data_IF_785879340637
#
_entry.id   IF_785879340637
#
_cell.length_a   1.000
_cell.length_b   1.000
_cell.length_c   1.000
_cell.angle_alpha   90.00
_cell.angle_beta   90.00
_cell.angle_gamma   90.00
#
_symmetry.space_group_name_H-M   'P 1'
#
loop_
_entity.id
_entity.type
_entity.pdbx_description
1 polymer ?
#
# COMPACT_ATOMS: atom_id res chain seq x y z
N UNK A 1 -15.36 24.79 9.66
CA UNK A 1 -14.53 24.65 8.25
C UNK A 1 -14.50 23.50 7.93
N UNK A 2 -14.81 22.68 7.09
CA UNK A 2 -14.57 21.54 6.41
C UNK A 2 -12.95 21.20 7.10
N UNK A 3 -12.59 20.22 7.87
CA UNK A 3 -10.82 19.91 7.53
C UNK A 3 -10.24 19.50 6.70
N UNK A 4 -9.60 20.62 6.36
CA UNK A 4 -9.33 20.48 5.09
C UNK A 4 -7.95 18.94 5.05
N UNK A 5 -7.31 18.72 6.02
CA UNK A 5 -6.98 16.98 5.73
C UNK A 5 -8.15 15.70 5.50
N UNK A 6 -9.12 16.43 6.02
CA UNK A 6 -9.84 15.30 6.05
C UNK A 6 -10.61 15.29 4.25
N UNK A 7 -10.93 16.39 4.18
CA UNK A 7 -11.01 16.29 2.35
C UNK A 7 -10.45 15.70 2.03
N UNK A 8 -8.95 16.30 1.48
CA UNK A 8 -7.72 15.35 1.13
C UNK A 8 -7.51 14.39 0.90
N UNK A 9 -7.89 13.67 1.94
CA UNK A 9 -7.90 12.56 2.14
C UNK A 9 -9.11 11.72 1.41
N UNK A 10 -10.24 12.28 1.59
CA UNK A 10 -11.64 11.43 1.19
C UNK A 10 -10.92 11.93 -0.68
N UNK A 11 -10.63 12.88 -0.91
CA UNK A 11 -10.43 13.25 -2.62
C UNK A 11 -9.20 11.78 -3.18
N UNK A 12 -8.28 12.01 -1.99
CA UNK A 12 -7.15 11.04 -2.61
C UNK A 12 -7.50 9.16 -2.94
N UNK A 13 -8.70 9.14 -1.84
CA UNK A 13 -9.49 7.86 -1.54
C UNK A 13 -10.30 7.17 -2.67
N UNK A 14 -11.12 8.78 -2.87
CA UNK A 14 -12.11 8.28 -4.21
C UNK A 14 -11.19 8.52 -5.68
N UNK A 15 -10.00 9.31 -5.69
CA UNK A 15 -9.51 8.84 -6.82
C UNK A 15 -8.63 7.42 -6.89
N UNK A 16 -8.54 6.84 -5.85
CA UNK A 16 -7.78 5.57 -6.12
C UNK A 16 -8.48 4.60 -6.24
N UNK A 17 -10.00 4.35 -5.59
CA UNK A 17 -11.12 3.62 -5.95
C UNK A 17 -11.34 3.76 -6.85
N UNK A 18 -11.90 4.96 -7.33
CA UNK A 18 -12.96 4.76 -8.54
C UNK A 18 -11.76 4.48 -9.61
N UNK A 19 -10.64 4.54 -10.05
CA UNK A 19 -9.57 4.19 -10.96
C UNK A 19 -9.76 2.58 -10.45
N UNK A 20 -9.83 1.76 -9.70
CA UNK A 20 -10.08 0.84 -9.29
C UNK A 20 -11.15 -0.06 -9.25
N UNK A 21 -12.27 0.63 -9.35
CA UNK A 21 -13.58 0.42 -9.76
C UNK A 21 -13.76 0.68 -10.97
N UNK A 22 -13.10 0.82 -12.03
CA UNK A 22 -13.35 1.30 -13.30
C UNK A 22 -13.79 -0.48 -14.42
N UNK A 23 -14.07 -0.11 -15.71
CA UNK A 23 -14.83 -1.49 -16.20
C UNK A 23 -13.18 -1.76 -17.11
N UNK A 24 -12.95 -3.40 -16.78
CA UNK A 24 -12.20 -3.84 -16.94
C UNK A 24 -11.94 -3.62 -18.79
N UNK A 25 -10.66 -2.85 -19.30
CA UNK A 25 -10.51 -2.64 -20.54
C UNK A 25 -10.57 -0.70 -20.99
N UNK A 26 -11.14 -0.45 -19.72
CA UNK A 26 -11.54 0.98 -20.11
C UNK A 26 -9.79 1.62 -19.74
N UNK A 27 -9.90 2.81 -20.47
CA UNK A 27 -8.56 3.80 -20.56
C UNK A 27 -8.33 3.73 -18.74
N UNK A 28 -7.18 3.66 -18.15
CA UNK A 28 -6.98 4.36 -16.46
C UNK A 28 -6.94 5.56 -16.56
N UNK A 29 -7.89 6.67 -15.98
CA UNK A 29 -7.93 8.21 -15.59
C UNK A 29 -6.55 8.53 -15.42
N UNK A 30 -6.18 9.88 -15.31
CA UNK A 30 -4.96 10.81 -15.21
C UNK A 30 -5.27 10.81 -13.67
N UNK A 31 -4.15 10.44 -12.49
CA UNK A 31 -4.10 10.36 -11.31
C UNK A 31 -4.88 12.27 -10.89
N UNK A 32 -5.61 12.74 -10.43
CA UNK A 32 -6.14 13.71 -10.11
C UNK A 32 -5.12 14.91 -9.26
N UNK A 33 -4.06 14.39 -8.08
CA UNK A 33 -3.31 14.80 -7.47
C UNK A 33 -1.84 13.96 -7.76
N UNK A 34 -0.86 15.00 -7.52
CA UNK A 34 0.56 14.09 -7.06
C UNK A 34 0.76 13.23 -6.08
N UNK A 35 -0.06 13.32 -4.59
CA UNK A 35 -0.21 11.79 -3.77
C UNK A 35 -1.14 10.73 -4.73
N UNK A 36 -2.01 11.27 -5.70
CA UNK A 36 -2.85 9.90 -6.39
C UNK A 36 -1.75 9.42 -7.09
N UNK A 37 -1.10 9.78 -7.74
CA UNK A 37 -0.14 9.77 -8.80
C UNK A 37 1.31 8.72 -7.76
N UNK A 38 1.60 8.97 -7.07
CA UNK A 38 2.38 8.30 -5.59
C UNK A 38 1.54 6.64 -5.52
N UNK A 39 0.41 7.02 -4.89
CA UNK A 39 0.15 5.91 -4.50
C UNK A 39 -0.81 4.99 -5.36
N UNK A 40 -1.05 5.51 -6.51
CA UNK A 40 -1.33 4.23 -7.38
C UNK A 40 0.07 3.42 -8.37
N UNK A 41 1.39 3.92 -8.35
CA UNK A 41 2.41 3.62 -8.35
C UNK A 41 2.58 2.36 -7.27
N UNK A 42 3.05 2.93 -5.65
CA UNK A 42 2.87 2.61 -4.31
C UNK A 42 2.37 0.81 -4.53
N UNK A 43 0.73 1.19 -5.12
CA UNK A 43 0.22 -0.16 -4.87
C UNK A 43 0.31 -1.34 -6.10
N UNK A 44 0.62 -0.59 -7.12
CA UNK A 44 1.20 -1.17 -8.68
C UNK A 44 2.15 -1.90 -7.79
N UNK A 45 2.98 -1.84 -7.32
CA UNK A 45 4.52 -2.13 -7.08
C UNK A 45 4.02 -3.57 -5.75
N UNK A 46 3.36 -2.72 -4.87
CA UNK A 46 3.39 -3.98 -3.68
C UNK A 46 1.63 -5.18 -4.85
N UNK A 47 1.07 -4.89 -5.47
CA UNK A 47 0.16 -6.16 -6.26
C UNK A 47 1.45 -6.62 -6.86
N UNK A 48 2.31 -5.91 -7.79
CA UNK A 48 3.38 -6.90 -8.26
C UNK A 48 3.95 -7.73 -7.38
N UNK A 49 4.81 -7.24 -6.09
CA UNK A 49 5.47 -8.24 -5.35
C UNK A 49 4.20 -9.45 -4.45
N UNK A 50 3.35 -8.76 -4.60
CA UNK A 50 2.59 -10.23 -3.94
C UNK A 50 1.33 -10.20 -4.15
N UNK A 51 1.59 -10.55 -5.56
CA UNK A 51 0.10 -10.76 -6.49
C UNK A 51 -0.40 -12.10 -6.44
N UNK A 52 -0.13 -13.11 -5.51
CA UNK A 52 -0.66 -14.34 -5.35
C UNK A 52 -1.59 -14.30 -4.57
N UNK A 53 -1.31 -13.08 -3.03
CA UNK A 53 -2.50 -12.58 -1.96
C UNK A 53 -3.52 -11.91 -2.64
N UNK A 54 -3.18 -10.61 -3.71
CA UNK A 54 -4.67 -9.91 -3.96
C UNK A 54 -5.01 -10.57 -4.64
N UNK A 55 -4.67 -11.44 -5.57
CA UNK A 55 -5.16 -12.09 -6.95
C UNK A 55 -6.79 -13.02 -6.57
N UNK A 56 -6.30 -13.70 -5.17
CA UNK A 56 -7.77 -14.10 -4.35
C UNK A 56 -8.81 -13.03 -4.05
N UNK A 57 -8.68 -12.27 -4.23
CA UNK A 57 -9.56 -10.92 -3.55
C UNK A 57 -10.67 -10.20 -4.89
N UNK A 58 -9.74 -10.27 -5.81
CA UNK A 58 -10.04 -9.55 -7.17
C UNK A 58 -11.47 -10.66 -7.44
N UNK A 59 -12.58 -9.70 -7.66
CA UNK A 59 -13.97 -9.86 -8.04
C UNK A 59 -14.76 -10.83 -6.88
N UNK A 60 -14.27 -10.41 -5.38
CA UNK A 60 -14.82 -11.28 -4.58
C UNK A 60 -16.24 -10.97 -4.13
N UNK A 61 -17.17 -11.77 -3.91
CA UNK A 61 -18.32 -12.09 -4.08
C UNK A 61 -19.62 -11.47 -2.49
N UNK A 62 -18.39 -11.64 -1.36
CA UNK A 62 -18.76 -11.19 -0.11
C UNK A 62 -19.22 -9.64 0.04
N UNK A 63 -18.93 -9.32 1.25
CA UNK A 63 -19.10 -7.95 1.58
C UNK A 63 -18.25 -6.97 1.69
N UNK A 64 -17.92 -6.92 0.83
CA UNK A 64 -16.94 -5.49 0.76
C UNK A 64 -16.56 -4.79 1.80
N UNK A 65 -17.32 -4.16 2.34
CA UNK A 65 -17.25 -3.14 3.10
C UNK A 65 -16.94 -4.04 4.69
N UNK A 66 -17.60 -4.86 5.04
CA UNK A 66 -16.95 -5.87 6.40
C UNK A 66 -15.80 -6.32 6.34
N UNK A 67 -15.38 -6.80 5.09
CA UNK A 67 -13.58 -7.43 5.10
C UNK A 67 -12.94 -6.41 4.97
N UNK A 68 -13.37 -5.15 4.10
CA UNK A 68 -12.60 -4.28 4.55
C UNK A 68 -11.96 -3.66 6.23
N UNK A 69 -13.47 -3.19 6.65
CA UNK A 69 -13.33 -2.88 7.78
C UNK A 69 -12.45 -3.87 9.43
N UNK A 70 -12.42 -4.91 8.41
CA UNK A 70 -11.79 -6.03 9.35
C UNK A 70 -10.64 -6.24 9.19
N UNK A 71 -10.29 -6.08 7.69
CA UNK A 71 -8.29 -5.78 7.57
C UNK A 71 -8.05 -4.09 8.04
N UNK A 72 -8.79 -3.40 8.17
CA UNK A 72 -8.59 -1.93 8.63
C UNK A 72 -8.22 -2.05 10.31
N UNK A 73 -8.91 -2.44 11.02
CA UNK A 73 -8.71 -2.87 12.30
C UNK A 73 -7.66 -4.03 12.37
N UNK A 74 -7.06 -4.50 11.46
CA UNK A 74 -6.16 -5.86 12.05
C UNK A 74 -4.52 -4.77 11.73
N UNK A 75 -5.07 -3.87 10.54
CA UNK A 75 -3.75 -3.44 9.79
C UNK A 75 -3.19 -1.95 10.89
N UNK A 76 -4.28 -1.59 11.34
CA UNK A 76 -4.13 -0.01 12.15
C UNK A 76 -4.38 0.14 13.48
N UNK A 77 -4.72 -1.44 13.92
CA UNK A 77 -4.96 -1.63 15.55
C UNK A 77 -3.82 -2.12 16.21
N UNK A 78 -3.19 -3.26 15.37
CA UNK A 78 -2.66 -4.26 16.13
C UNK A 78 -0.98 -3.14 16.67
N UNK A 79 -0.87 -3.90 17.83
CA UNK A 79 0.01 -2.84 18.20
C UNK A 79 1.76 -2.54 18.42
N UNK A 80 1.52 -2.72 16.82
CA UNK A 80 2.83 -2.36 16.01
C UNK A 80 2.57 -0.68 15.80
N UNK A 81 3.43 0.24 15.61
CA UNK A 81 3.54 1.50 14.96
C UNK A 81 2.81 1.10 13.43
N UNK A 82 1.56 2.81 13.11
CA UNK A 82 1.66 2.66 11.57
C UNK A 82 1.93 3.12 11.05
N UNK A 83 2.55 2.65 9.69
CA UNK A 83 3.26 3.02 8.59
C UNK A 83 2.27 3.77 7.33
N UNK A 84 3.79 4.09 6.47
CA UNK A 84 3.09 4.82 5.10
C UNK A 84 2.57 3.19 4.22
N UNK A 85 3.26 1.90 5.03
CA UNK A 85 3.44 0.98 3.91
C UNK A 85 2.02 0.29 4.41
N UNK A 86 1.35 0.15 5.69
CA UNK A 86 0.68 -0.65 6.26
C UNK A 86 -0.68 0.61 5.45
N UNK A 87 -0.74 1.87 5.56
CA UNK A 87 -1.35 2.57 5.07
C UNK A 87 -1.89 2.34 2.99
N UNK A 88 -0.85 1.98 2.64
CA UNK A 88 -0.66 1.68 1.31
C UNK A 88 -1.29 0.37 0.91
N UNK A 89 -1.10 -0.82 2.04
CA UNK A 89 -1.63 -2.11 1.93
C UNK A 89 -3.10 -2.67 2.49
N UNK A 90 -3.45 -1.43 3.17
CA UNK A 90 -4.66 -1.25 3.58
C UNK A 90 -5.77 -0.79 2.23
N UNK A 91 -5.20 0.65 1.73
CA UNK A 91 -5.81 1.10 0.48
C UNK A 91 -5.91 -0.09 -0.71
N UNK A 92 -4.87 -0.35 -0.87
CA UNK A 92 -4.38 -1.10 -2.34
C UNK A 92 -5.71 -2.44 -1.88
N UNK A 93 -5.88 -2.94 -0.98
CA UNK A 93 -7.21 -3.99 -0.80
C UNK A 93 -8.00 -4.03 -1.02
N UNK A 94 -8.44 -2.72 0.17
CA UNK A 94 -9.95 -2.09 -0.64
C UNK A 94 -9.88 -1.86 -2.01
N UNK A 95 -8.84 -1.20 -2.87
CA UNK A 95 -9.18 -1.08 -4.66
C UNK A 95 -9.39 -2.90 -5.01
N UNK A 96 -8.94 -3.54 -4.70
CA UNK A 96 -8.34 -4.89 -5.25
C UNK A 96 -10.25 -5.74 -5.02
N UNK A 97 -10.86 -5.52 -3.64
CA UNK A 97 -12.25 -5.67 -3.59
C UNK A 97 -12.86 -5.11 -4.82
N UNK A 98 -12.45 -3.70 -5.19
CA UNK A 98 -13.75 -3.29 -6.42
C UNK A 98 -13.54 -3.75 -7.77
N UNK A 99 -11.98 -4.59 -7.96
CA UNK A 99 -11.61 -4.42 -9.10
C UNK A 99 -12.24 -6.01 -9.49
N UNK A 100 -13.31 -5.58 -10.69
CA UNK A 100 -14.06 -6.04 -12.03
C UNK A 100 -13.10 -7.61 -11.92
N UNK A 101 -12.90 -9.04 -11.54
CA UNK A 101 -12.59 -9.56 -12.57
C UNK A 101 -13.51 -9.85 -13.63
N UNK A 102 -13.12 -10.79 -14.30
CA UNK A 102 -13.29 -11.17 -15.85
C UNK A 102 -15.06 -10.96 -16.34
N UNK A 103 -15.15 -10.21 -17.31
CA UNK A 103 -16.44 -9.75 -17.41
C UNK A 103 -17.71 -11.00 -17.56
N UNK A 104 -18.39 -10.49 -16.79
CA UNK A 104 -19.99 -11.86 -16.67
C UNK A 104 -20.91 -11.03 -17.02
N UNK A 105 -22.16 -12.08 -18.01
CA UNK A 105 -23.34 -10.93 -18.27
C UNK A 105 -23.83 -10.14 -17.46
N UNK A 106 -23.82 -10.12 -15.86
CA UNK A 106 -24.62 -9.38 -14.99
C UNK A 106 -24.10 -8.10 -14.74
N UNK A 107 -23.64 -7.13 -15.84
CA UNK A 107 -22.84 -6.12 -15.60
C UNK A 107 -23.57 -5.12 -15.27
N UNK A 108 -25.09 -4.81 -15.42
CA UNK A 108 -25.19 -3.38 -14.76
C UNK A 108 -25.93 -3.21 -13.65
N UNK A 109 -26.07 -4.50 -12.81
CA UNK A 109 -26.23 -4.39 -11.24
C UNK A 109 -25.42 -4.49 -10.67
N UNK A 110 -24.27 -5.06 -10.96
CA UNK A 110 -22.90 -4.88 -10.12
C UNK A 110 -22.25 -3.96 -10.50
N UNK A 111 -22.23 -3.28 -11.62
CA UNK A 111 -21.72 -1.88 -11.99
C UNK A 111 -21.77 -0.46 -10.55
N UNK A 112 -23.47 -0.98 -10.96
CA UNK A 112 -24.33 0.03 -9.84
C UNK A 112 -23.96 -0.41 -8.11
N UNK A 113 -23.66 -1.77 -7.55
CA UNK A 113 -23.28 -1.94 -6.40
C UNK A 113 -21.76 -1.88 -5.98
N UNK A 114 -21.19 -1.73 -6.97
CA UNK A 114 -19.59 -1.19 -6.92
C UNK A 114 -19.20 0.43 -6.57
N UNK A 115 -19.98 0.68 -7.14
CA UNK A 115 -20.24 2.30 -7.25
C UNK A 115 -20.36 2.56 -5.90
N UNK A 116 -21.49 2.05 -5.32
CA UNK A 116 -21.74 2.32 -3.62
C UNK A 116 -21.24 1.62 -2.91
N UNK A 117 -20.62 0.42 -3.09
CA UNK A 117 -19.16 0.04 -2.24
C UNK A 117 -17.68 0.93 -2.14
N UNK A 118 -17.96 1.47 -3.14
CA UNK A 118 -16.91 2.29 -3.54
C UNK A 118 -16.79 3.38 -2.83
N UNK A 119 -17.81 4.50 -2.83
CA UNK A 119 -17.90 5.39 -1.58
C UNK A 119 -18.40 5.15 0.03
N UNK A 120 -18.65 3.63 0.14
CA UNK A 120 -18.70 3.53 1.33
C UNK A 120 -17.11 2.95 1.69
N UNK A 121 -16.31 2.47 0.94
CA UNK A 121 -14.88 2.01 1.50
C UNK A 121 -14.31 3.38 1.91
N UNK A 122 -14.39 4.56 0.82
CA UNK A 122 -13.89 5.90 0.95
C UNK A 122 -14.44 6.55 2.31
N UNK A 123 -15.81 6.50 2.86
CA UNK A 123 -16.26 7.07 4.05
C UNK A 123 -15.54 6.16 4.98
N UNK A 124 -15.38 4.57 4.68
CA UNK A 124 -14.74 3.91 6.14
C UNK A 124 -13.04 4.35 6.04
N UNK A 125 -12.45 4.24 5.08
CA UNK A 125 -10.83 4.61 4.87
C UNK A 125 -11.20 6.43 5.35
N UNK A 126 -11.69 7.08 5.24
CA UNK A 126 -11.30 8.63 5.73
C UNK A 126 -11.77 8.40 7.23
N UNK A 127 -12.45 7.68 8.10
CA UNK A 127 -13.24 7.77 9.14
C UNK A 127 -11.61 6.99 9.84
N UNK A 128 -10.95 6.48 9.49
CA UNK A 128 -10.05 5.80 9.49
C UNK A 128 -8.77 6.37 10.06
N UNK A 129 -8.35 6.79 8.35
CA UNK A 129 -6.93 7.74 8.57
C UNK A 129 -6.67 8.57 8.76
N UNK A 130 -7.78 10.06 8.21
CA UNK A 130 -8.19 10.90 8.86
C UNK A 130 -8.87 11.32 10.06
N UNK A 131 -9.79 10.70 10.54
CA UNK A 131 -10.52 10.34 12.05
C UNK A 131 -9.46 9.87 12.81
N UNK A 132 -9.47 8.40 13.36
CA UNK A 132 -9.04 7.56 14.07
C UNK A 132 -7.38 7.66 13.78
N UNK A 133 -6.65 7.58 12.96
CA UNK A 133 -5.22 7.74 12.96
C UNK A 133 -4.65 9.24 12.70
N UNK A 134 -5.70 10.91 12.73
CA UNK A 134 -5.31 12.28 12.00
C UNK A 134 -4.31 12.35 12.84
N UNK A 135 -4.15 12.28 14.52
CA UNK A 135 -2.39 12.53 14.31
C UNK A 135 -1.38 12.11 14.06
N UNK A 136 -1.27 11.00 13.79
CA UNK A 136 -0.16 9.92 13.35
C UNK A 136 -0.15 10.81 12.08
N UNK A 137 -0.87 10.88 11.09
CA UNK A 137 -1.01 11.51 9.60
C UNK A 137 -0.45 13.13 9.68
N UNK A 138 -0.67 13.60 10.34
CA UNK A 138 -0.39 15.06 10.76
C UNK A 138 1.31 15.14 11.07
N UNK A 139 1.45 14.22 11.87
CA UNK A 139 2.59 14.39 12.36
C UNK A 139 3.54 13.83 11.31
N UNK A 140 3.45 12.80 10.57
CA UNK A 140 3.94 12.45 9.28
C UNK A 140 4.22 13.62 8.36
N UNK A 141 3.66 14.67 8.38
CA UNK A 141 3.84 15.64 7.19
C UNK A 141 2.13 15.81 6.28
N UNK A 142 1.10 14.71 6.47
CA UNK A 142 0.33 14.37 6.01
C UNK A 142 0.54 14.14 4.72
N UNK A 143 -0.40 14.03 3.51
CA UNK A 143 0.09 13.44 2.04
C UNK A 143 0.90 13.86 1.07
N UNK A 144 1.69 15.09 2.07
CA UNK A 144 2.62 15.43 1.10
C UNK A 144 4.26 14.95 2.36
N UNK A 145 4.05 14.33 3.12
CA UNK A 145 5.01 13.26 3.79
C UNK A 145 5.11 11.88 3.10
N UNK A 146 3.74 11.21 3.07
CA UNK A 146 3.71 10.61 1.97
C UNK A 146 4.20 10.05 0.81
N UNK A 147 4.39 11.64 -0.02
CA UNK A 147 4.92 11.54 -1.37
C UNK A 147 6.58 11.82 -1.08
N UNK A 148 6.81 12.32 -0.41
CA UNK A 148 8.43 12.46 -0.29
C UNK A 148 8.72 10.92 0.36
N UNK A 149 8.10 10.35 1.29
CA UNK A 149 8.50 8.86 1.75
C UNK A 149 8.64 7.82 0.29
N UNK A 150 7.78 7.92 -0.53
CA UNK A 150 7.75 7.15 -1.62
C UNK A 150 8.58 7.84 -2.50
N UNK A 151 8.48 9.22 -2.56
CA UNK A 151 9.77 9.70 -3.63
C UNK A 151 10.60 9.70 -3.94
N UNK A 152 10.99 9.66 -2.29
CA UNK A 152 12.60 9.50 -2.29
C UNK A 152 13.33 8.35 -2.45
N UNK A 153 14.17 8.25 -3.40
CA UNK A 153 15.30 6.89 -3.59
C UNK A 153 16.00 6.69 -2.31
N UNK A 154 15.90 5.51 -2.21
CA UNK A 154 16.13 4.39 -1.11
C UNK A 154 17.03 5.39 -0.08
N UNK A 155 16.56 5.18 1.64
CA UNK A 155 17.10 6.46 2.07
C UNK A 155 18.57 5.84 2.00
N UNK A 156 19.57 7.32 2.06
CA UNK A 156 21.22 6.58 2.72
C UNK A 156 20.95 5.79 4.00
N UNK A 157 20.16 5.36 4.44
CA UNK A 157 20.12 4.65 6.03
C UNK A 157 19.71 3.06 5.32
N UNK A 158 19.69 2.79 3.85
CA UNK A 158 19.05 1.59 3.05
C UNK A 158 20.18 1.18 2.84
N UNK A 159 20.98 2.40 2.11
CA UNK A 159 22.47 1.49 1.51
C UNK A 159 23.55 1.45 2.89
N UNK A 160 23.42 2.18 3.54
CA UNK A 160 24.39 2.08 4.57
C UNK A 160 23.87 1.00 5.43
N UNK A 161 22.77 0.25 5.58
CA UNK A 161 22.24 -0.86 6.17
C UNK A 161 22.89 -2.10 5.07
N UNK A 162 22.90 -1.74 4.08
CA UNK A 162 23.25 -2.79 2.87
C UNK A 162 24.77 -2.77 3.50
N UNK A 163 25.47 -1.80 2.82
CA UNK A 163 27.10 -1.96 2.92
C UNK A 163 27.42 -2.26 4.45
N UNK A 164 26.97 -2.03 5.33
CA UNK A 164 27.27 -2.84 6.77
C UNK A 164 27.34 -3.90 6.94
N UNK A 165 25.86 -4.82 5.45
CA UNK A 165 25.68 -6.05 5.76
C UNK A 165 26.72 -6.38 4.80
N UNK A 166 26.53 -6.23 3.68
CA UNK A 166 27.99 -6.42 2.74
C UNK A 166 29.56 -6.60 3.47
N UNK A 167 29.97 -5.54 3.58
CA UNK A 167 31.14 -5.20 4.50
C UNK A 167 31.39 -6.12 5.84
N UNK A 168 30.30 -6.71 6.72
CA UNK A 168 30.18 -7.64 7.62
C UNK A 168 30.40 -9.23 6.58
N UNK A 169 30.09 -9.64 6.04
CA UNK A 169 29.77 -10.80 5.28
C UNK A 169 30.87 -10.93 4.48
N UNK A 170 32.03 -9.65 3.80
CA UNK A 170 32.86 -10.23 3.30
C UNK A 170 34.26 -10.38 4.35
N UNK A 171 34.40 -9.46 5.45
CA UNK A 171 35.08 -10.01 6.63
C UNK A 171 34.99 -11.28 7.30
N UNK A 172 33.74 -11.95 7.41
CA UNK A 172 33.79 -13.06 7.87
C UNK A 172 34.36 -14.07 6.62
N UNK A 173 33.41 -13.81 5.62
CA UNK A 173 34.46 -14.50 4.51
C UNK A 173 35.94 -14.73 4.35
N UNK A 174 36.43 -13.73 4.29
CA UNK A 174 38.11 -13.69 4.44
C UNK A 174 38.92 -13.72 5.78
N UNK A 175 38.00 -13.56 6.90
CA UNK A 175 38.72 -14.49 7.99
C UNK A 175 38.78 -15.95 8.42
N UNK A 176 37.89 -16.44 7.48
CA UNK A 176 37.25 -18.12 7.13
C UNK A 176 38.38 -18.32 6.29
N UNK A 177 38.96 -18.19 5.58
CA UNK A 177 39.69 -17.67 4.34
C UNK A 177 41.06 -18.10 4.87
N UNK A 178 41.19 -16.90 5.58
CA UNK A 178 42.41 -17.12 6.49
C UNK A 178 43.27 -17.77 7.45
N UNK A 179 42.15 -18.72 8.37
CA UNK A 179 41.81 -19.27 9.24
C UNK A 179 42.19 -20.43 8.49
N UNK A 180 41.48 -20.95 7.51
CA UNK A 180 41.86 -22.12 6.82
C UNK A 180 43.35 -22.49 5.83
N UNK A 181 43.34 -21.04 5.56
CA UNK A 181 44.64 -21.59 4.67
C UNK A 181 45.97 -21.54 5.83
N UNK A 182 45.70 -20.67 7.03
CA UNK A 182 46.70 -21.05 8.05
C UNK A 182 46.58 -22.29 8.66
N UNK A 183 45.57 -22.99 8.90
CA UNK A 183 45.15 -24.21 9.15
C UNK A 183 46.15 -25.26 8.17
N UNK A 184 46.10 -25.37 7.02
CA UNK A 184 46.73 -25.91 5.76
C UNK A 184 48.18 -25.81 5.93
N UNK A 185 48.71 -24.84 6.36
CA UNK A 185 50.14 -24.85 6.49
C UNK A 185 51.28 -24.98 7.81
N UNK A 186 50.19 -25.67 8.34
CA UNK A 186 50.82 -26.06 9.85
C UNK A 186 50.38 -27.38 10.06
N UNK A 187 49.67 -28.19 8.54
CA UNK A 187 49.57 -29.64 8.30
C UNK A 187 50.67 -30.26 7.30
#
# INVERSE_FOLDING_TARGET
MADALEERTARLLTDYLECCAREPGTPEPQPSTPEAAVLRCAATQLQRVHWPFFSVYRGYPGNRIELAARVAEAVLSDGHDLSWGRVVTLVTFAGTLLDRGPPVTTQRVRRNEIARDCQRLVALLCARLAGQHRAWLQAQGGWDGFCVFYRTPLPLTFWRRLLVRTFLSCFVATALLFAWTRVYREL
#
